data_IF_429171647109
#
_entry.id   IF_429171647109
#
_cell.length_a   1.000
_cell.length_b   1.000
_cell.length_c   1.000
_cell.angle_alpha   90.00
_cell.angle_beta   90.00
_cell.angle_gamma   90.00
#
_symmetry.space_group_name_H-M   'P 1'
#
loop_
_entity.id
_entity.type
_entity.pdbx_description
1 polymer ?
#
# COMPACT_ATOMS: atom_id res chain seq x y z
N UNK A 1 7.37 -23.06 -0.89
CA UNK A 1 6.23 -22.01 -0.31
C UNK A 1 6.72 -20.84 -1.97
N UNK A 2 5.65 -21.25 -2.57
CA UNK A 2 5.87 -20.38 -3.82
C UNK A 2 6.45 -18.64 -4.00
N UNK A 3 7.13 -18.43 -4.66
CA UNK A 3 7.41 -17.16 -5.10
C UNK A 3 6.14 -16.34 -4.98
N UNK A 4 6.06 -15.71 -4.51
CA UNK A 4 4.73 -14.24 -4.23
C UNK A 4 4.86 -13.49 -6.07
N UNK A 5 3.85 -13.73 -6.80
CA UNK A 5 3.81 -12.50 -7.64
C UNK A 5 4.40 -11.06 -7.30
N UNK A 6 4.45 -10.46 -8.67
CA UNK A 6 4.44 -8.99 -8.34
C UNK A 6 3.52 -8.07 -8.00
N UNK A 7 2.12 -8.59 -8.30
CA UNK A 7 0.78 -8.21 -7.79
C UNK A 7 0.64 -8.44 -6.50
N UNK A 8 0.62 -9.77 -5.71
CA UNK A 8 0.62 -9.84 -4.71
C UNK A 8 1.67 -9.23 -3.68
N UNK A 9 2.55 -9.17 -4.21
CA UNK A 9 3.97 -8.13 -3.49
C UNK A 9 3.43 -6.39 -3.65
N UNK A 10 2.68 -6.20 -4.53
CA UNK A 10 2.28 -5.25 -4.95
C UNK A 10 0.98 -4.75 -3.65
N UNK A 11 0.06 -5.55 -3.64
CA UNK A 11 -0.85 -5.65 -2.68
C UNK A 11 -0.61 -5.29 -1.30
N UNK A 12 0.61 -6.55 -0.82
CA UNK A 12 1.41 -6.37 0.33
C UNK A 12 1.96 -5.20 1.02
N UNK A 13 2.75 -4.33 -0.22
CA UNK A 13 2.99 -2.94 -0.23
C UNK A 13 1.71 -1.75 0.22
N UNK A 14 0.73 -1.73 -0.90
CA UNK A 14 0.12 -1.06 -0.08
C UNK A 14 -0.83 -1.30 1.28
N UNK A 15 -0.70 -2.68 1.83
CA UNK A 15 -1.33 -2.57 3.02
C UNK A 15 -0.53 -1.98 4.17
N UNK A 16 1.09 -2.00 3.62
CA UNK A 16 2.06 -1.56 5.03
C UNK A 16 2.23 0.26 4.90
N UNK A 17 1.89 0.61 3.41
CA UNK A 17 1.83 2.13 3.24
C UNK A 17 0.58 2.54 3.36
N UNK A 18 -0.47 1.97 3.22
CA UNK A 18 -1.71 2.59 4.16
C UNK A 18 -1.31 3.34 5.67
N UNK A 19 -0.44 2.28 6.17
CA UNK A 19 -0.63 1.92 7.82
C UNK A 19 0.57 2.78 8.07
N UNK A 20 1.49 3.23 7.18
CA UNK A 20 2.90 4.38 7.89
C UNK A 20 1.88 5.56 7.43
N UNK A 21 1.46 5.84 6.02
CA UNK A 21 0.92 6.54 5.82
C UNK A 21 -0.46 7.55 6.37
N UNK A 22 -1.02 6.63 6.75
CA UNK A 22 -2.17 6.39 7.84
C UNK A 22 -1.60 7.64 9.34
N UNK A 23 -0.34 7.16 9.70
CA UNK A 23 0.01 7.72 10.90
C UNK A 23 0.85 8.79 11.13
N UNK A 24 1.77 8.90 9.92
CA UNK A 24 2.69 10.10 9.53
C UNK A 24 2.24 11.28 8.20
N UNK A 25 1.37 10.90 7.57
CA UNK A 25 1.40 11.54 6.20
C UNK A 25 2.24 11.40 5.03
N UNK A 26 1.96 12.01 4.00
CA UNK A 26 3.38 11.72 3.00
C UNK A 26 4.65 12.11 3.36
N UNK A 27 4.59 13.48 4.03
CA UNK A 27 6.01 14.00 4.29
C UNK A 27 6.91 13.05 5.42
N UNK A 28 6.11 12.63 6.50
CA UNK A 28 6.40 12.06 7.55
C UNK A 28 6.75 10.00 7.39
N UNK A 29 5.90 9.39 6.81
CA UNK A 29 6.00 8.22 6.53
C UNK A 29 7.67 7.61 6.19
N UNK A 30 8.43 6.58 6.86
CA UNK A 30 9.41 6.34 5.71
C UNK A 30 9.11 5.02 5.16
N UNK A 31 9.44 5.34 3.83
CA UNK A 31 9.60 3.73 2.61
C UNK A 31 10.68 2.92 2.78
N UNK A 32 11.48 3.39 3.85
CA UNK A 32 12.35 1.78 4.58
C UNK A 32 11.47 1.23 5.28
N UNK A 33 10.91 1.92 6.58
CA UNK A 33 10.06 1.09 7.17
C UNK A 33 8.92 0.32 6.66
N UNK A 34 8.61 0.60 5.23
CA UNK A 34 7.02 0.00 4.57
C UNK A 34 7.96 -1.02 4.03
N UNK A 35 9.19 -1.14 3.13
CA UNK A 35 9.84 -1.92 2.67
C UNK A 35 10.03 -3.10 3.60
N UNK A 36 10.69 -2.68 4.93
CA UNK A 36 11.20 -3.45 6.05
C UNK A 36 10.04 -4.47 5.99
N UNK A 37 8.80 -3.64 6.63
CA UNK A 37 7.50 -4.72 7.40
C UNK A 37 7.26 -5.57 6.15
N UNK A 38 7.23 -5.48 4.77
CA UNK A 38 7.00 -5.86 3.37
C UNK A 38 7.94 -7.11 3.41
N UNK A 39 9.13 -7.19 4.13
CA UNK A 39 10.04 -8.11 3.60
C UNK A 39 10.93 -7.88 2.26
N UNK A 40 10.85 -6.52 1.43
CA UNK A 40 11.56 -5.99 0.65
C UNK A 40 12.56 -5.17 0.42
N UNK A 41 13.72 -5.06 -0.40
CA UNK A 41 14.10 -4.21 -0.52
C UNK A 41 13.77 -2.38 -1.11
N UNK A 42 14.10 -1.74 -0.80
CA UNK A 42 14.09 -0.34 -1.07
C UNK A 42 13.89 -0.13 -2.05
N UNK A 43 14.74 -0.49 -3.43
CA UNK A 43 14.81 -0.53 -4.61
C UNK A 43 13.64 -0.98 -5.19
N UNK A 44 13.52 -2.35 -4.71
CA UNK A 44 12.24 -3.06 -5.33
C UNK A 44 11.21 -2.54 -5.03
N UNK A 45 10.93 -1.64 -3.87
CA UNK A 45 9.64 -1.14 -3.23
C UNK A 45 9.74 0.37 -4.59
N UNK A 46 10.22 0.70 -4.76
CA UNK A 46 10.29 2.19 -5.78
C UNK A 46 10.53 1.70 -7.36
N UNK A 47 10.85 -0.13 -8.12
CA UNK A 47 10.25 -0.71 -8.89
C UNK A 47 8.68 -0.76 -8.95
N UNK A 48 8.28 -1.05 -8.07
CA UNK A 48 6.59 -1.02 -8.07
C UNK A 48 5.81 0.53 -7.89
N UNK A 49 6.49 1.07 -6.91
CA UNK A 49 6.09 2.68 -7.22
C UNK A 49 6.82 3.78 -7.31
N UNK A 50 6.91 4.41 -8.27
CA UNK A 50 8.25 4.95 -8.77
C UNK A 50 8.35 6.21 -7.64
N UNK A 51 7.49 6.45 -7.30
CA UNK A 51 7.78 7.90 -6.60
C UNK A 51 7.05 7.21 -5.01
N UNK A 52 7.15 8.01 -4.03
CA UNK A 52 6.67 8.08 -2.67
C UNK A 52 5.11 8.54 -2.57
N UNK A 53 5.00 9.53 -3.42
CA UNK A 53 3.77 10.09 -4.03
C UNK A 53 3.18 9.20 -5.05
N UNK A 54 3.26 8.66 -5.58
CA UNK A 54 2.54 7.12 -6.33
C UNK A 54 2.07 6.42 -5.50
N UNK A 55 3.19 5.86 -4.61
CA UNK A 55 2.40 5.00 -3.25
C UNK A 55 1.76 5.31 -2.63
N UNK A 56 1.74 6.77 -2.21
CA UNK A 56 0.95 7.29 -1.36
C UNK A 56 -0.76 7.69 -2.09
N UNK A 57 -0.47 7.99 -3.20
CA UNK A 57 -1.85 8.21 -3.94
C UNK A 57 -2.62 6.68 -4.08
N UNK A 58 -1.72 5.52 -4.52
CA UNK A 58 -2.20 4.34 -4.71
C UNK A 58 -2.92 3.89 -3.20
N UNK A 59 -2.50 4.69 -2.09
CA UNK A 59 -2.81 3.76 -1.10
C UNK A 59 -4.30 4.44 -0.57
N UNK A 60 -4.38 5.50 -1.15
CA UNK A 60 -5.59 6.70 -0.59
C UNK A 60 -6.58 5.97 -1.53
N UNK A 61 -6.36 5.70 -2.75
CA UNK A 61 -7.37 5.67 -3.77
C UNK A 61 -7.82 4.03 -2.93
N UNK A 62 -6.94 3.30 -3.02
CA UNK A 62 -7.19 1.76 -2.66
C UNK A 62 -8.29 1.40 -0.67
N UNK A 63 -7.77 2.91 0.03
CA UNK A 63 -8.55 3.23 0.56
C UNK A 63 -9.88 3.68 0.69
N UNK A 64 -10.01 4.45 -0.42
CA UNK A 64 -11.44 5.01 -0.92
C UNK A 64 -12.24 3.17 -1.54
N UNK A 65 -11.63 2.60 -2.16
CA UNK A 65 -11.82 1.78 -2.87
C UNK A 65 -12.63 0.42 -1.70
N UNK A 66 -11.92 0.21 -0.87
CA UNK A 66 -12.75 -0.22 0.22
C UNK A 66 -13.26 0.19 1.23
N UNK A 67 -13.23 1.05 1.50
CA UNK A 67 -14.69 2.21 2.00
C UNK A 67 -15.93 2.05 1.14
N UNK A 68 -15.72 2.15 -0.14
CA UNK A 68 -16.78 2.01 -1.27
C UNK A 68 -17.39 0.50 -0.85
N UNK A 69 -16.45 0.04 -1.25
CA UNK A 69 -16.88 -1.93 -1.41
C UNK A 69 -17.98 -2.23 0.20
N UNK A 70 -17.10 -1.42 1.22
CA UNK A 70 -17.76 -1.81 2.48
C UNK A 70 -19.25 -1.37 2.71
N UNK A 71 -19.61 0.04 1.93
CA UNK A 71 -20.49 0.90 1.74
C UNK A 71 -21.79 0.14 0.76
N UNK A 72 -21.48 -0.58 -0.45
CA UNK A 72 -21.97 -1.24 -1.23
C UNK A 72 -22.52 -2.59 -0.39
N UNK A 73 -21.55 -3.50 0.41
CA UNK A 73 -22.08 -4.74 0.58
C UNK A 73 -22.95 -4.45 1.81
N UNK A 74 -22.75 -3.25 2.91
CA UNK A 74 -24.12 -2.71 3.52
C UNK A 74 -25.28 -2.22 3.24
N UNK A 75 -25.22 -2.19 1.97
CA UNK A 75 -26.12 -1.36 1.28
C UNK A 75 -26.89 -3.04 0.60
N UNK A 76 -26.40 -3.90 0.42
CA UNK A 76 -26.94 -4.86 -0.97
C UNK A 76 -27.95 -5.87 0.75
N UNK A 77 -27.75 -5.61 1.89
CA UNK A 77 -28.49 -6.49 2.16
C UNK A 77 -27.92 -7.58 2.78
#
# INVERSE_FOLDING_TARGET
MGRMSADERRVAVLGAAREEFGLSGLSGASTEAIARRVGVSQPYLFRLFPTKKAMFLASVNDCFDRVRALFEEAAAG
#
